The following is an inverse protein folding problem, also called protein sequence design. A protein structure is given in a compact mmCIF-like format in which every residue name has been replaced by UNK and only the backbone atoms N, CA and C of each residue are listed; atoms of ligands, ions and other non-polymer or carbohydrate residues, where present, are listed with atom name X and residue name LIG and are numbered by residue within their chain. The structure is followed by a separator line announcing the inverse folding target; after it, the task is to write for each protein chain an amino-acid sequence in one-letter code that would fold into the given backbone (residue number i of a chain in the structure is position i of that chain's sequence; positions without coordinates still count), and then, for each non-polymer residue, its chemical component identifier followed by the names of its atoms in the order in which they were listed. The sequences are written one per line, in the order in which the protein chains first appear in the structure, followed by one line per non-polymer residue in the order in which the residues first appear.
data_IF_417604104154
#
_entry.id   IF_417604104154
#
_cell.length_a   1.000
_cell.length_b   1.000
_cell.length_c   1.000
_cell.angle_alpha   90.00
_cell.angle_beta   90.00
_cell.angle_gamma   90.00
#
_symmetry.space_group_name_H-M   'P 1'
#
loop_
_entity.id
_entity.type
_entity.pdbx_description
1 polymer ?
#
# COMPACT_ATOMS: atom_id res chain seq x y z
N UNK A 1 -6.52 6.37 -12.18
CA UNK A 1 -5.98 5.41 -13.09
C UNK A 1 -7.26 3.96 -12.47
N UNK A 2 -7.17 4.06 -11.61
CA UNK A 2 -8.28 2.65 -10.67
C UNK A 2 -9.71 2.66 -11.72
N UNK A 3 -10.28 3.93 -11.77
CA UNK A 3 -11.45 3.51 -12.65
C UNK A 3 -11.46 3.27 -14.19
N UNK A 4 -10.36 3.38 -15.12
CA UNK A 4 -9.95 3.40 -16.00
C UNK A 4 -10.20 1.67 -16.13
N UNK A 5 -8.99 1.08 -15.50
CA UNK A 5 -9.18 -0.27 -15.09
C UNK A 5 -10.04 -0.84 -14.87
N UNK A 6 -11.13 -0.58 -13.79
CA UNK A 6 -12.40 -1.04 -13.54
C UNK A 6 -13.34 -1.10 -15.19
N UNK A 7 -13.44 -0.16 -15.38
CA UNK A 7 -14.37 -0.01 -16.90
C UNK A 7 -14.23 -0.84 -17.74
N UNK A 8 -12.47 -1.56 -17.98
CA UNK A 8 -11.66 -1.89 -19.04
C UNK A 8 -12.26 -3.70 -18.91
N UNK A 9 -12.16 -4.02 -17.30
CA UNK A 9 -12.07 -5.53 -16.43
C UNK A 9 -13.68 -5.33 -16.91
N UNK A 10 -14.64 -4.87 -16.94
CA UNK A 10 -15.94 -4.77 -16.88
C UNK A 10 -16.16 -5.40 -18.17
N UNK A 11 -15.65 -4.93 -19.66
CA UNK A 11 -15.83 -4.82 -20.48
C UNK A 11 -15.04 -6.54 -21.33
N UNK A 12 -13.74 -6.43 -20.85
CA UNK A 12 -12.57 -7.19 -21.40
C UNK A 12 -12.55 -8.37 -20.77
N UNK A 13 -13.11 -8.44 -19.52
CA UNK A 13 -12.35 -10.12 -18.49
C UNK A 13 -11.58 -9.44 -17.66
N UNK A 14 -11.72 -10.70 -16.28
CA UNK A 14 -10.56 -10.15 -15.22
C UNK A 14 -9.39 -11.04 -15.57
N UNK A 15 -8.24 -10.18 -16.34
CA UNK A 15 -7.32 -10.39 -16.29
C UNK A 15 -5.98 -9.77 -15.89
N UNK A 16 -5.49 -9.59 -14.83
CA UNK A 16 -5.58 -9.04 -13.22
C UNK A 16 -3.50 -8.96 -13.55
N UNK A 17 -3.05 -10.62 -14.26
CA UNK A 17 -1.84 -10.66 -14.02
C UNK A 17 -1.31 -9.89 -15.87
N UNK A 18 -2.00 -9.62 -16.60
CA UNK A 18 -1.70 -8.72 -17.40
C UNK A 18 -1.53 -7.37 -17.39
N UNK A 19 -2.22 -6.75 -16.42
CA UNK A 19 -2.32 -5.37 -15.82
C UNK A 19 -1.24 -5.40 -15.08
N UNK A 20 -0.95 -6.38 -14.20
CA UNK A 20 0.65 -6.16 -13.32
C UNK A 20 1.81 -6.16 -14.23
N UNK A 21 2.02 -7.34 -14.97
CA UNK A 21 2.78 -6.58 -16.16
C UNK A 21 3.22 -5.66 -16.99
N UNK A 22 2.51 -5.60 -17.51
CA UNK A 22 2.21 -3.99 -18.17
C UNK A 22 2.42 -2.68 -17.11
N UNK A 23 1.78 -3.29 -16.24
CA UNK A 23 2.03 -1.71 -15.02
C UNK A 23 3.41 -2.06 -14.45
N UNK A 24 3.88 -2.66 -14.35
CA UNK A 24 5.52 -2.94 -14.04
C UNK A 24 6.76 -2.59 -15.72
N UNK A 25 6.00 -3.35 -16.60
CA UNK A 25 6.93 -3.08 -17.47
C UNK A 25 6.91 -1.54 -18.69
N UNK A 26 6.00 -0.86 -18.09
CA UNK A 26 5.86 0.16 -18.95
C UNK A 26 6.16 1.09 -17.64
N UNK A 27 6.69 0.96 -16.38
CA UNK A 27 7.42 1.62 -15.62
C UNK A 27 8.96 1.87 -15.71
N UNK A 28 9.61 0.95 -16.23
CA UNK A 28 10.65 0.62 -16.71
C UNK A 28 11.40 1.46 -17.44
N UNK A 29 10.77 1.73 -18.71
CA UNK A 29 11.27 2.87 -19.27
C UNK A 29 11.00 4.55 -18.90
N UNK A 30 9.78 4.58 -18.06
CA UNK A 30 10.02 5.97 -17.41
C UNK A 30 10.67 6.19 -16.59
N UNK A 31 11.43 5.27 -15.50
CA UNK A 31 12.54 5.55 -14.75
C UNK A 31 14.22 5.54 -15.46
N UNK A 32 14.02 5.73 -16.89
CA UNK A 32 15.22 5.68 -17.59
C UNK A 32 16.19 7.33 -17.42
N UNK A 33 15.05 8.27 -17.42
CA UNK A 33 15.95 9.62 -16.97
C UNK A 33 16.17 9.79 -15.71
N UNK A 34 15.75 9.26 -14.84
CA UNK A 34 15.92 8.78 -13.35
C UNK A 34 17.37 7.82 -12.80
N UNK A 35 17.96 7.02 -13.90
CA UNK A 35 18.53 6.05 -14.03
C UNK A 35 20.07 6.54 -13.14
N UNK A 36 20.68 8.04 -13.51
CA UNK A 36 21.65 9.10 -12.61
C UNK A 36 21.55 9.03 -11.41
N UNK A 37 20.21 9.44 -10.52
CA UNK A 37 20.39 9.43 -9.24
C UNK A 37 19.82 7.78 -8.51
N UNK A 38 19.37 7.34 -9.31
CA UNK A 38 18.88 5.79 -8.80
C UNK A 38 20.72 4.95 -8.70
N UNK A 39 21.40 5.44 -9.63
CA UNK A 39 22.60 4.91 -9.55
C UNK A 39 23.40 5.69 -8.21
N UNK A 40 23.49 6.93 -8.00
CA UNK A 40 24.24 7.40 -6.70
C UNK A 40 23.53 7.00 -5.55
N UNK A 41 22.43 7.09 -5.20
CA UNK A 41 21.78 6.33 -4.33
C UNK A 41 21.84 5.07 -3.89
N UNK A 42 21.70 4.03 -5.09
CA UNK A 42 22.21 2.94 -4.78
C UNK A 42 23.69 2.27 -3.70
N UNK A 43 24.35 3.49 -4.44
CA UNK A 43 26.21 3.21 -3.99
C UNK A 43 26.21 3.55 -3.25
N UNK A 44 25.51 4.66 -2.56
CA UNK A 44 25.63 5.38 -0.96
C UNK A 44 24.81 4.12 0.00
N UNK A 45 24.22 3.82 -0.24
CA UNK A 45 23.10 2.58 0.21
C UNK A 45 24.27 1.23 0.33
N UNK A 46 24.79 0.87 -0.70
CA UNK A 46 25.50 -0.20 -0.84
C UNK A 46 26.97 0.05 0.36
N UNK A 47 27.38 1.29 0.28
CA UNK A 47 28.26 1.45 1.56
C UNK A 47 27.84 1.54 2.46
N UNK A 48 26.71 1.29 3.07
CA UNK A 48 25.85 1.12 4.40
C UNK A 48 26.80 -0.40 5.11
N UNK A 49 27.24 0.38 6.88
CA UNK A 49 27.73 -1.15 7.51
C UNK A 49 26.62 -2.12 7.23
N UNK A 50 27.23 -3.62 7.19
CA UNK A 50 26.66 -4.82 7.57
C UNK A 50 25.49 -4.72 8.68
N UNK A 51 24.52 -5.78 8.32
CA UNK A 51 23.32 -5.40 9.09
C UNK A 51 23.85 -6.67 10.36
N UNK A 52 23.58 -6.23 11.52
CA UNK A 52 23.96 -7.11 12.75
C UNK A 52 22.26 -8.04 12.78
N UNK A 53 22.52 -9.12 12.25
CA UNK A 53 21.48 -10.04 12.51
C UNK A 53 21.20 -10.93 13.73
N UNK A 54 20.36 -11.21 14.32
CA UNK A 54 20.62 -12.09 15.50
C UNK A 54 20.84 -13.28 14.51
N UNK A 55 21.47 -14.64 15.91
CA UNK A 55 21.58 -15.60 15.66
C UNK A 55 20.89 -16.48 14.73
N UNK A 56 19.12 -16.28 15.28
CA UNK A 56 18.31 -16.72 14.51
C UNK A 56 18.21 -16.97 13.16
N UNK A 57 19.07 -16.67 12.49
CA UNK A 57 18.51 -16.11 10.78
C UNK A 57 20.23 -16.83 10.31
N UNK A 58 20.22 -17.69 10.20
CA UNK A 58 21.77 -18.29 9.26
C UNK A 58 21.52 -17.95 8.17
N UNK A 59 20.69 -17.35 7.30
CA UNK A 59 20.72 -17.45 5.89
C UNK A 59 20.60 -16.23 5.34
N UNK A 60 20.48 -15.09 6.55
CA UNK A 60 20.88 -13.74 6.18
C UNK A 60 22.29 -13.53 6.75
N UNK A 61 22.84 -14.31 7.57
CA UNK A 61 24.14 -14.01 8.16
C UNK A 61 25.16 -14.43 7.37
N UNK A 62 24.78 -15.50 6.50
CA UNK A 62 25.88 -15.63 5.29
C UNK A 62 25.79 -15.04 3.84
N UNK A 63 24.77 -14.15 3.97
CA UNK A 63 25.11 -13.34 2.71
C UNK A 63 25.46 -11.83 3.02
N UNK A 64 26.06 -11.25 4.17
CA UNK A 64 27.11 -9.89 4.59
C UNK A 64 26.35 -9.13 3.55
N UNK A 65 24.82 -8.91 3.85
CA UNK A 65 24.46 -8.15 2.85
C UNK A 65 23.99 -6.63 3.74
N UNK A 66 24.68 -5.21 3.33
CA UNK A 66 24.67 -3.99 3.66
C UNK A 66 23.20 -4.05 4.38
N UNK A 67 23.18 -3.33 5.75
CA UNK A 67 21.87 -3.04 6.39
C UNK A 67 20.68 -2.19 5.19
N UNK A 68 21.38 -1.07 4.45
CA UNK A 68 20.29 -0.31 3.85
C UNK A 68 19.83 -1.23 2.71
N UNK A 69 20.46 -2.15 2.11
CA UNK A 69 20.20 -3.30 1.09
C UNK A 69 18.93 -4.08 1.70
N UNK A 70 19.05 -4.43 2.83
CA UNK A 70 18.12 -5.20 3.70
C UNK A 70 17.15 -4.48 3.96
N UNK A 71 17.09 -3.28 4.19
CA UNK A 71 15.92 -2.49 4.33
C UNK A 71 14.88 -2.45 3.35
N UNK A 72 15.78 -2.01 2.43
CA UNK A 72 14.92 -1.39 0.87
C UNK A 72 14.31 -3.28 0.54
N UNK A 73 15.12 -4.06 0.23
CA UNK A 73 14.37 -5.13 0.03
C UNK A 73 13.06 -5.54 1.04
N UNK A 74 13.07 -5.76 2.09
CA UNK A 74 12.00 -5.68 3.25
C UNK A 74 10.53 -4.49 2.67
N UNK A 75 11.59 -3.49 2.68
CA UNK A 75 10.59 -2.11 1.94
C UNK A 75 10.10 -2.51 1.11
N UNK A 76 10.84 -2.95 -0.45
CA UNK A 76 9.87 -3.10 -1.64
C UNK A 76 8.84 -4.41 -1.34
N UNK A 77 9.42 -5.52 -0.77
CA UNK A 77 8.71 -7.04 -0.84
C UNK A 77 7.18 -6.63 -0.20
N UNK A 78 7.27 -5.65 0.53
CA UNK A 78 6.53 -5.27 1.71
C UNK A 78 4.82 -4.75 0.01
N UNK A 79 5.65 -3.47 -0.22
CA UNK A 79 5.07 -2.51 -1.36
C UNK A 79 4.83 -3.47 -2.26
N UNK A 80 5.59 -4.50 -2.91
CA UNK A 80 4.97 -5.58 -3.46
C UNK A 80 3.45 -6.63 -3.51
N UNK A 81 3.48 -6.86 -2.48
CA UNK A 81 2.61 -7.61 -1.47
C UNK A 81 1.30 -6.81 -1.22
N UNK A 82 1.56 -5.92 -0.50
CA UNK A 82 0.19 -4.38 -0.39
C UNK A 82 -0.27 -3.72 -2.02
N UNK A 83 0.50 -3.84 -3.00
CA UNK A 83 -0.09 -3.54 -3.96
C UNK A 83 -0.77 -4.59 -4.68
N UNK A 84 0.12 -5.72 -4.97
CA UNK A 84 -0.75 -6.94 -5.48
C UNK A 84 -2.22 -6.85 -4.33
N UNK A 85 -2.04 -7.33 -3.45
CA UNK A 85 -2.82 -7.17 -2.24
C UNK A 85 -4.29 -6.20 -2.80
N UNK A 86 -3.62 -4.93 -3.31
CA UNK A 86 -4.88 -4.16 -3.11
C UNK A 86 -5.13 -4.15 -5.22
N UNK A 87 -4.56 -4.37 -6.03
CA UNK A 87 -4.35 -4.83 -7.13
C UNK A 87 -5.49 -5.76 -7.49
N UNK A 88 -5.36 -7.09 -6.56
CA UNK A 88 -6.55 -8.17 -6.99
C UNK A 88 -7.60 -7.38 -6.15
N UNK A 89 -7.95 -6.68 -4.96
CA UNK A 89 -9.04 -6.39 -4.48
C UNK A 89 -9.93 -5.00 -5.42
N UNK A 90 -8.72 -4.66 -6.25
CA UNK A 90 -9.14 -3.11 -7.54
C UNK A 90 -9.93 -4.37 -8.84
N UNK A 91 -9.71 -5.30 -8.56
CA UNK A 91 -10.80 -6.25 -9.42
C UNK A 91 -11.94 -6.70 -8.74
N UNK A 92 -12.59 -6.45 -8.07
CA UNK A 92 -13.89 -7.07 -6.92
C UNK A 92 -14.47 -5.25 -6.38
N UNK A 93 -13.68 -4.35 -6.15
CA UNK A 93 -14.40 -3.22 -5.52
C UNK A 93 -13.86 -2.19 -6.26
N UNK A 94 -14.08 -0.88 -5.62
CA UNK A 94 -14.32 0.39 -6.43
C UNK A 94 -13.20 0.89 -6.38
N UNK A 95 -12.30 2.27 -6.78
CA UNK A 95 -11.13 2.57 -6.99
C UNK A 95 -10.59 3.80 -6.09
N UNK A 96 -12.52 3.57 -5.38
CA UNK A 96 -12.67 4.43 -4.08
C UNK A 96 -11.60 3.35 -2.84
N UNK A 97 -12.15 2.02 -2.72
CA UNK A 97 -12.04 1.30 -1.52
C UNK A 97 -10.17 1.42 -1.59
N UNK A 98 -9.58 0.88 -2.91
CA UNK A 98 -8.29 1.05 -3.19
C UNK A 98 -7.30 2.08 -2.51
N UNK A 99 -7.89 3.62 -2.91
CA UNK A 99 -7.51 4.45 -2.26
C UNK A 99 -7.66 4.65 -0.17
N UNK A 100 -8.49 3.79 0.36
CA UNK A 100 -8.82 3.69 1.86
C UNK A 100 -7.54 2.58 1.90
N UNK A 101 -7.08 1.21 1.35
CA UNK A 101 -6.74 0.26 1.69
C UNK A 101 -5.15 0.85 1.98
N UNK A 102 -4.40 1.75 0.67
CA UNK A 102 -3.43 2.36 0.46
C UNK A 102 -2.89 3.23 1.80
N UNK A 103 -4.33 3.94 2.30
CA UNK A 103 -4.11 5.01 3.34
C UNK A 103 -4.21 4.25 4.92
N UNK A 104 -4.74 3.42 5.17
CA UNK A 104 -4.77 2.50 6.24
C UNK A 104 -3.33 1.56 6.40
N UNK A 105 -2.49 1.07 5.04
CA UNK A 105 -1.21 0.63 4.83
C UNK A 105 -0.24 1.28 5.67
N UNK A 106 -0.22 2.16 5.17
CA UNK A 106 0.37 3.38 5.49
C UNK A 106 0.37 3.87 7.17
N UNK A 107 -1.18 3.95 7.44
CA UNK A 107 -1.27 3.99 8.88
C UNK A 107 -0.97 2.64 10.00
N UNK A 108 -0.77 1.60 9.75
CA UNK A 108 -0.54 0.34 10.28
C UNK A 108 0.94 0.52 10.15
N UNK A 109 1.70 0.40 9.04
CA UNK A 109 3.10 1.18 9.30
C UNK A 109 3.65 1.75 10.23
N UNK A 110 2.67 2.95 10.41
CA UNK A 110 3.30 4.09 11.40
C UNK A 110 2.93 3.64 12.74
N UNK A 111 1.64 2.96 13.41
CA UNK A 111 1.85 2.53 14.43
C UNK A 111 2.59 1.33 15.08
N UNK A 112 2.99 0.53 13.58
CA UNK A 112 3.90 -0.76 13.96
C UNK A 112 5.55 0.38 14.62
N UNK A 113 5.70 1.15 13.56
CA UNK A 113 7.12 1.61 13.88
C UNK A 113 6.71 2.48 15.08
N UNK A 114 5.81 3.34 15.92
CA UNK A 114 5.58 3.79 17.13
C UNK A 114 6.02 3.21 18.34
N UNK A 115 5.21 2.09 18.37
CA UNK A 115 4.84 1.07 19.00
C UNK A 115 6.04 0.22 19.44
N UNK A 116 6.85 0.26 18.14
CA UNK A 116 8.31 -0.79 18.13
C UNK A 116 9.47 -0.35 18.51
N UNK A 117 9.62 0.92 18.20
CA UNK A 117 10.96 1.61 18.43
C UNK A 117 10.52 2.92 19.64
N UNK A 118 9.27 2.40 20.42
CA UNK A 118 8.95 3.65 21.87
C UNK A 118 9.09 5.13 21.80
N UNK A 119 9.03 5.59 20.39
CA UNK A 119 9.31 6.85 20.46
C UNK A 119 8.45 7.83 21.13
N UNK A 120 9.10 8.81 22.06
CA UNK A 120 8.06 9.49 22.64
C UNK A 120 7.34 10.84 20.88
N UNK A 121 6.16 10.59 21.00
CA UNK A 121 5.33 11.39 20.18
C UNK A 121 5.28 12.82 20.67
N UNK A 122 5.82 13.67 19.35
CA UNK A 122 5.95 15.43 19.40
C UNK A 122 4.36 15.72 19.48
N UNK A 123 3.92 16.70 20.40
CA UNK A 123 2.54 16.94 20.18
C UNK A 123 1.63 17.51 18.70
N UNK A 124 2.81 17.67 18.18
CA UNK A 124 2.57 18.23 16.75
C UNK A 124 1.91 16.96 15.58
N UNK A 125 2.99 15.84 15.97
CA UNK A 125 3.09 14.31 15.60
C UNK A 125 1.51 13.83 15.75
N UNK A 126 0.90 13.75 17.04
CA UNK A 126 -0.16 13.09 17.82
C UNK A 126 -0.94 13.63 17.50
N UNK A 127 -1.45 14.91 16.91
CA UNK A 127 -2.33 16.41 16.27
C UNK A 127 -2.42 15.47 14.90
N UNK A 128 -1.39 15.31 14.10
CA UNK A 128 -1.20 14.57 12.88
C UNK A 128 -1.72 13.63 12.45
N UNK A 129 -1.70 13.15 13.51
CA UNK A 129 -2.18 11.20 13.75
C UNK A 129 -3.58 11.11 14.17
N UNK A 130 -3.81 12.09 15.09
CA UNK A 130 -5.60 12.32 15.36
C UNK A 130 -6.21 12.77 13.92
N UNK A 131 -5.94 13.61 13.41
CA UNK A 131 -6.31 13.93 12.02
C UNK A 131 -6.60 12.95 10.50
N UNK A 132 -5.38 12.32 10.65
CA UNK A 132 -5.25 11.57 9.70
C UNK A 132 -5.77 10.16 10.08
N UNK A 133 -6.05 9.79 11.50
CA UNK A 133 -6.54 8.30 11.61
C UNK A 133 -8.41 8.44 11.50
N UNK A 134 -8.98 10.27 12.21
CA UNK A 134 -9.89 10.68 12.47
C UNK A 134 -10.70 10.69 10.85
N UNK A 135 -9.66 11.46 9.71
CA UNK A 135 -10.59 11.58 8.65
C UNK A 135 -10.67 9.95 7.68
N UNK A 136 -9.89 9.30 8.16
CA UNK A 136 -9.39 7.86 7.54
C UNK A 136 -10.76 6.91 8.41
N UNK A 137 -11.19 7.04 9.34
CA UNK A 137 -12.02 6.16 10.17
C UNK A 137 -13.47 6.80 9.29
N UNK A 138 -13.60 8.20 9.51
CA UNK A 138 -14.97 8.39 9.26
C UNK A 138 -15.13 8.87 7.19
N UNK A 139 -14.13 8.47 6.61
CA UNK A 139 -14.60 8.19 5.16
C UNK A 139 -14.74 7.06 5.33
N UNK A 140 -14.18 5.69 5.82
CA UNK A 140 -14.60 4.30 5.80
C UNK A 140 -15.99 3.84 6.37
N UNK A 141 -16.13 4.99 7.58
CA UNK A 141 -17.77 4.32 7.77
C UNK A 141 -18.84 4.92 7.23
N UNK A 142 -18.75 6.17 6.16
CA UNK A 142 -19.44 6.39 5.47
C UNK A 142 -19.64 5.55 3.91
N UNK A 143 -18.58 5.38 3.85
CA UNK A 143 -17.87 4.48 2.07
C UNK A 143 -18.64 2.69 2.73
N UNK A 144 -18.45 2.17 3.80
CA UNK A 144 -18.25 0.94 4.26
C UNK A 144 -19.67 0.58 4.53
N UNK A 145 -20.21 1.67 5.81
CA UNK A 145 -21.75 1.42 6.51
C UNK A 145 -22.37 2.30 5.94
N UNK A 146 -22.02 3.38 6.05
CA UNK A 146 -23.69 4.40 5.55
C UNK A 146 -24.15 4.21 4.02
N UNK A 147 -23.32 3.99 2.90
CA UNK A 147 -23.80 3.42 1.23
C UNK A 147 -24.80 2.29 1.05
N UNK A 148 -23.89 1.44 1.70
CA UNK A 148 -24.70 0.21 1.50
C UNK A 148 -25.97 -0.04 2.50
N UNK A 149 -26.25 0.83 3.34
CA UNK A 149 -27.03 0.44 4.40
C UNK A 149 -28.36 0.93 3.57
N UNK A 150 -28.16 2.46 3.61
CA UNK A 150 -28.74 3.25 2.68
C UNK A 150 -28.88 2.71 1.39
N UNK A 151 -28.53 2.11 0.81
CA UNK A 151 -29.22 1.27 -0.65
C UNK A 151 -29.92 0.00 -0.28
N UNK A 152 -29.60 -0.67 0.56
CA UNK A 152 -30.71 -1.92 1.24
C UNK A 152 -31.78 -1.23 1.94
N UNK A 153 -32.60 -0.01 2.06
CA UNK A 153 -33.32 0.25 2.89
C UNK A 153 -34.37 0.80 1.98
N UNK A 154 -33.57 1.60 0.24
CA UNK A 154 -34.62 1.70 -0.85
C UNK A 154 -35.28 0.82 -1.10
N UNK A 155 -34.30 -0.34 -1.42
CA UNK A 155 -34.85 -1.27 -2.18
C UNK A 155 -36.00 -2.25 -1.29
N UNK A 156 -35.93 -2.21 0.11
CA UNK A 156 -36.95 -2.80 1.06
C UNK A 156 -37.67 -1.72 0.98
N UNK A 157 -37.59 -0.49 0.81
CA UNK A 157 -39.15 0.47 0.44
C UNK A 157 -39.62 0.34 -0.87
N UNK A 158 -38.97 -0.15 -2.17
CA UNK A 158 -39.26 -0.19 -3.57
C UNK A 158 -40.35 -1.61 -3.18
N UNK A 159 -39.79 -2.30 -2.82
CA UNK A 159 -40.11 -3.75 -2.45
C UNK A 159 -41.50 -3.87 -1.99
N UNK A 160 -41.70 -3.08 -0.79
CA UNK A 160 -43.08 -2.86 0.01
C UNK A 160 -43.92 -1.98 -1.11
N UNK A 161 -43.61 -0.85 -1.97
CA UNK A 161 -44.35 -0.17 -2.81
C UNK A 161 -44.67 -0.78 -3.48
N UNK A 162 -44.64 -2.15 -4.38
CA UNK A 162 -45.15 -3.23 -5.35
C UNK A 162 -45.88 -4.37 -4.68
#
# INVERSE_FOLDING_TARGET
MGVYVQDTYATHGSHWRENLFYSHFLSLPLFLPLTNTLRRQYTALSATAPLSVPDSLPVLKSANLPSGIAYLLLNSLTQLACITGVNLLSAQASAVTVTIVLNVRKLVSFVASTVLFGHKLSGMMAVGAGLVFGAGALYGWETSYRIPMQKRQRQVKEAKAQ
#
